data_IF_922266628118
#
_entry.id   IF_922266628118
#
_cell.length_a   1.000
_cell.length_b   1.000
_cell.length_c   1.000
_cell.angle_alpha   90.00
_cell.angle_beta   90.00
_cell.angle_gamma   90.00
#
_symmetry.space_group_name_H-M   'P 1'
#
loop_
_entity.id
_entity.type
_entity.pdbx_description
1 polymer ?
#
# COMPACT_ATOMS: atom_id res chain seq x y z
N UNK A 1 17.62 -8.48 -8.94
CA UNK A 1 16.69 -7.14 -8.17
C UNK A 1 16.11 -6.69 -8.99
N UNK A 2 16.46 -6.11 -9.91
CA UNK A 2 15.37 -5.12 -11.12
C UNK A 2 14.62 -5.33 -11.22
N UNK A 3 14.07 -6.97 -11.89
CA UNK A 3 12.59 -6.80 -12.92
C UNK A 3 11.43 -7.35 -11.72
N UNK A 4 12.14 -7.82 -10.18
CA UNK A 4 11.76 -7.93 -9.51
C UNK A 4 10.93 -6.63 -8.80
N UNK A 5 11.99 -5.94 -8.77
CA UNK A 5 11.69 -4.56 -8.05
C UNK A 5 10.19 -3.14 -8.93
N UNK A 6 10.80 -4.10 -10.09
CA UNK A 6 10.13 -2.60 -11.16
C UNK A 6 8.11 -3.78 -10.97
N UNK A 7 8.27 -4.68 -11.41
CA UNK A 7 6.92 -6.20 -11.04
C UNK A 7 6.17 -5.37 -9.57
N UNK A 8 6.91 -4.91 -8.52
CA UNK A 8 6.40 -4.55 -7.33
C UNK A 8 6.18 -3.35 -7.42
N UNK A 9 7.21 -2.56 -7.80
CA UNK A 9 6.66 -1.16 -7.86
C UNK A 9 5.05 -1.24 -9.11
N UNK A 10 5.40 -1.46 -10.15
CA UNK A 10 3.90 -1.81 -10.97
C UNK A 10 2.25 -1.90 -10.26
N UNK A 11 2.65 -2.87 -9.31
CA UNK A 11 1.71 -3.60 -8.57
C UNK A 11 1.44 -2.78 -7.61
N UNK A 12 1.94 -1.95 -6.93
CA UNK A 12 1.78 -1.01 -5.76
C UNK A 12 1.24 0.65 -6.57
N UNK A 13 1.76 0.85 -7.56
CA UNK A 13 0.97 1.85 -8.37
C UNK A 13 -0.63 1.64 -8.79
N UNK A 14 -0.95 0.65 -9.16
CA UNK A 14 -1.94 -0.18 -9.70
C UNK A 14 -3.01 0.01 -8.60
N UNK A 15 -2.61 -0.27 -6.58
CA UNK A 15 -3.07 -0.35 -5.54
C UNK A 15 -3.26 0.98 -5.05
N UNK A 16 -2.58 1.89 -5.24
CA UNK A 16 -2.79 3.44 -4.77
C UNK A 16 -3.49 4.02 -5.52
N UNK A 17 -3.47 3.87 -7.32
CA UNK A 17 -4.78 3.99 -7.71
C UNK A 17 -6.01 3.70 -7.97
N UNK A 18 -6.39 2.45 -7.22
CA UNK A 18 -7.00 2.10 -6.77
C UNK A 18 -7.95 2.50 -5.60
N UNK A 19 -7.01 3.03 -4.58
CA UNK A 19 -7.14 3.76 -3.22
C UNK A 19 -7.68 4.76 -3.62
N UNK A 20 -7.15 5.40 -4.21
CA UNK A 20 -7.21 7.02 -4.50
C UNK A 20 -8.47 7.17 -5.50
N UNK A 21 -9.05 6.00 -6.34
CA UNK A 21 -10.16 5.92 -6.60
C UNK A 21 -11.71 5.83 -6.07
N UNK A 22 -11.17 5.20 -5.10
CA UNK A 22 -12.04 4.19 -3.96
C UNK A 22 -12.48 5.47 -3.29
N UNK A 23 -10.89 6.39 -2.50
CA UNK A 23 -11.40 7.56 -2.22
C UNK A 23 -12.21 8.58 -2.78
N UNK A 24 -12.20 9.11 -4.16
CA UNK A 24 -13.04 9.85 -4.82
C UNK A 24 -14.26 9.33 -5.07
N UNK A 25 -14.39 7.94 -5.25
CA UNK A 25 -15.76 7.47 -5.14
C UNK A 25 -16.35 7.79 -3.41
N UNK A 26 -16.21 7.96 -2.17
CA UNK A 26 -16.68 8.17 -1.14
C UNK A 26 -16.88 9.53 -1.11
N UNK A 27 -16.57 10.39 -1.79
CA UNK A 27 -17.05 12.19 -1.77
C UNK A 27 -18.73 12.18 -2.62
N UNK A 28 -18.80 10.90 -3.57
CA UNK A 28 -20.46 10.98 -3.79
C UNK A 28 -21.17 10.30 -2.80
N UNK A 29 -20.36 9.87 -1.70
CA UNK A 29 -21.65 8.93 -1.23
C UNK A 29 -22.05 10.17 0.44
N UNK A 30 -23.24 9.36 1.05
CA UNK A 30 -23.40 10.25 2.73
C UNK A 30 -22.40 9.88 3.52
N UNK A 31 -22.43 10.26 4.29
CA UNK A 31 -21.60 10.10 5.78
C UNK A 31 -21.37 8.90 6.60
N UNK A 32 -22.91 8.27 6.53
CA UNK A 32 -22.97 6.67 6.91
C UNK A 32 -22.99 5.79 6.21
N UNK A 33 -23.22 6.24 5.02
CA UNK A 33 -22.83 5.28 3.63
C UNK A 33 -21.55 4.89 4.14
N UNK A 34 -20.19 4.99 3.92
CA UNK A 34 -18.91 4.74 4.41
C UNK A 34 -18.56 3.74 5.63
N UNK A 35 -18.68 2.63 5.24
CA UNK A 35 -18.22 1.93 6.24
C UNK A 35 -16.57 2.03 7.24
N UNK A 36 -16.19 1.86 8.48
CA UNK A 36 -14.81 1.55 9.01
C UNK A 36 -13.75 0.93 8.08
N UNK A 37 -13.98 -0.27 7.67
CA UNK A 37 -13.70 -1.33 6.58
C UNK A 37 -13.23 -0.74 5.54
N UNK A 38 -14.18 -0.18 4.81
CA UNK A 38 -14.09 0.93 3.19
C UNK A 38 -12.35 1.69 3.62
N UNK A 39 -12.98 2.43 4.78
CA UNK A 39 -11.89 3.70 5.41
C UNK A 39 -10.55 3.19 4.76
N UNK A 40 -10.74 1.85 6.02
CA UNK A 40 -9.38 1.07 6.29
C UNK A 40 -8.41 1.16 5.25
N UNK A 41 -9.47 -0.13 4.01
CA UNK A 41 -8.67 -0.72 3.39
C UNK A 41 -8.68 0.14 1.51
N UNK A 42 -9.30 1.66 2.09
CA UNK A 42 -8.91 2.86 1.27
C UNK A 42 -7.22 3.44 1.32
N UNK A 43 -7.29 3.52 3.24
CA UNK A 43 -6.13 4.05 3.26
C UNK A 43 -4.81 3.17 3.05
N UNK A 44 -4.68 2.10 3.60
CA UNK A 44 -3.70 1.13 3.44
C UNK A 44 -2.99 0.79 1.85
N UNK A 45 -4.50 1.20 0.38
CA UNK A 45 -4.35 1.16 -0.75
C UNK A 45 -3.55 2.40 -0.89
N UNK A 46 -4.03 3.36 -0.87
CA UNK A 46 -3.97 4.64 -1.01
C UNK A 46 -2.35 4.88 -0.51
N UNK A 47 -2.05 4.94 0.65
CA UNK A 47 -0.90 5.23 1.64
C UNK A 47 0.30 4.54 2.20
N UNK A 48 -0.45 3.39 2.35
CA UNK A 48 0.08 2.06 3.21
C UNK A 48 1.17 1.51 2.01
N UNK A 49 0.27 1.23 0.88
CA UNK A 49 1.11 0.66 -0.81
C UNK A 49 2.02 1.05 -1.11
N UNK A 50 2.36 2.18 -0.90
CA UNK A 50 3.73 2.84 -0.91
C UNK A 50 4.59 2.64 -0.17
N UNK A 51 4.60 3.05 1.27
CA UNK A 51 5.63 2.94 2.25
C UNK A 51 5.69 1.78 2.25
N UNK A 52 5.16 0.19 2.36
CA UNK A 52 5.45 -1.27 2.13
C UNK A 52 6.39 -1.65 1.00
N UNK A 53 5.86 -0.86 -0.37
CA UNK A 53 6.71 -1.36 -1.24
C UNK A 53 8.15 -0.59 -1.33
N UNK A 54 8.17 0.83 -0.75
CA UNK A 54 9.65 0.97 -0.40
C UNK A 54 10.34 0.69 0.59
N UNK A 55 9.96 0.27 2.12
CA UNK A 55 10.93 -1.34 2.85
C UNK A 55 10.90 -2.18 2.15
N UNK A 56 9.72 -2.83 1.37
CA UNK A 56 10.48 -4.09 0.52
C UNK A 56 11.12 -3.98 -0.54
N UNK A 57 11.55 -2.77 -0.94
CA UNK A 57 12.48 -2.57 -2.28
C UNK A 57 13.88 -2.23 -1.45
N UNK A 58 13.63 -1.77 -0.26
CA UNK A 58 15.42 -1.65 0.91
C UNK A 58 15.39 -2.97 0.91
N UNK A 59 14.73 -3.86 0.94
CA UNK A 59 14.96 -5.59 1.79
C UNK A 59 15.47 -5.85 0.46
N UNK A 60 14.81 -6.17 -0.50
CA UNK A 60 14.77 -6.55 -1.55
C UNK A 60 16.69 -6.09 -1.98
N UNK A 61 16.84 -5.06 -2.53
CA UNK A 61 18.53 -4.65 -2.31
C UNK A 61 19.64 -5.07 -1.64
N UNK A 62 18.74 -5.06 -0.09
CA UNK A 62 19.93 -5.43 0.49
C UNK A 62 20.12 -7.02 0.47
N UNK A 63 19.95 -8.14 -0.28
CA UNK A 63 19.84 -9.04 -0.60
C UNK A 63 19.14 -9.73 0.26
N UNK A 64 18.25 -9.37 0.83
CA UNK A 64 17.09 -9.90 2.86
C UNK A 64 16.41 -11.53 1.48
N UNK A 65 16.08 -12.27 2.35
CA UNK A 65 15.48 -13.40 1.80
C UNK A 65 13.10 -12.69 1.87
N UNK A 66 12.84 -13.63 1.01
CA UNK A 66 11.69 -13.40 0.74
C UNK A 66 10.96 -13.15 2.27
N UNK A 67 11.11 -13.80 3.25
CA UNK A 67 10.15 -13.93 4.34
C UNK A 67 10.58 -12.34 4.81
N UNK A 68 11.82 -11.95 5.14
CA UNK A 68 11.91 -10.68 5.34
C UNK A 68 11.71 -9.55 4.49
N UNK A 69 11.61 -9.49 3.12
CA UNK A 69 10.86 -8.45 2.15
C UNK A 69 9.46 -8.97 2.33
N UNK A 70 8.69 -9.77 2.40
CA UNK A 70 7.48 -9.60 2.71
C UNK A 70 6.70 -9.54 4.55
N UNK A 71 7.99 -9.02 5.12
CA UNK A 71 7.54 -8.56 6.53
C UNK A 71 8.09 -7.22 6.57
N UNK A 72 9.10 -6.60 5.48
CA UNK A 72 9.24 -4.80 5.50
C UNK A 72 8.07 -4.29 4.68
N UNK A 73 7.25 -5.19 3.82
CA UNK A 73 5.88 -4.57 3.14
C UNK A 73 4.93 -4.67 3.68
N UNK A 74 4.96 -5.67 4.76
CA UNK A 74 3.59 -5.34 5.68
C UNK A 74 4.17 -4.30 7.10
N UNK A 75 5.31 -4.16 7.33
CA UNK A 75 5.58 -2.54 8.03
C UNK A 75 5.14 -1.61 7.74
N UNK A 76 5.43 -1.34 6.75
CA UNK A 76 5.70 -0.40 5.88
C UNK A 76 4.18 0.39 5.16
N UNK A 77 3.32 -0.99 4.93
CA UNK A 77 2.05 -0.70 5.35
C UNK A 77 1.40 -0.37 6.34
N UNK A 78 1.63 -0.75 7.64
CA UNK A 78 0.95 -0.65 8.58
C UNK A 78 1.28 0.79 9.33
N UNK A 79 2.73 0.99 9.10
CA UNK A 79 3.47 2.26 8.98
C UNK A 79 2.53 3.29 8.31
N UNK A 80 1.92 3.30 7.20
CA UNK A 80 1.22 4.38 6.11
C UNK A 80 -0.31 4.37 6.65
N UNK A 81 -0.53 3.44 6.82
CA UNK A 81 -1.95 3.51 7.89
C UNK A 81 -2.07 4.38 9.17
N UNK A 82 -0.91 3.82 9.61
CA UNK A 82 -0.88 4.73 11.40
C UNK A 82 -0.77 6.27 10.70
N UNK A 83 -0.21 6.79 9.50
CA UNK A 83 0.61 8.26 9.80
C UNK A 83 -0.80 8.62 8.99
N UNK A 84 -1.68 8.30 8.27
CA UNK A 84 -2.91 8.83 7.46
C UNK A 84 -3.78 8.95 8.65
#
# INVERSE_FOLDING_TARGET
AAAPAVARLSSCIIELCAGQQADCAFEERGPDEVTLDECLAMATAKTGALLGCACALGALYAGAEDRAVRAMDGFGREAGLSFQ
#
